data_IF_878565856601
#
_entry.id   IF_878565856601
#
_cell.length_a   1.000
_cell.length_b   1.000
_cell.length_c   1.000
_cell.angle_alpha   90.00
_cell.angle_beta   90.00
_cell.angle_gamma   90.00
#
_symmetry.space_group_name_H-M   'P 1'
#
loop_
_entity.id
_entity.type
_entity.pdbx_description
1 polymer ?
#
# COMPACT_ATOMS: atom_id res chain seq x y z
N UNK A 1 -11.15 -3.14 -2.90
CA UNK A 1 -10.87 -2.99 -1.70
C UNK A 1 -10.80 -1.20 -1.52
N UNK A 2 -11.38 0.13 -1.11
CA UNK A 2 -10.42 1.18 -1.48
C UNK A 2 -10.05 1.07 -0.05
N UNK A 3 -9.03 2.10 0.02
CA UNK A 3 -8.21 2.58 1.16
C UNK A 3 -7.42 3.88 1.04
N UNK A 4 -7.45 4.64 2.71
CA UNK A 4 -6.31 5.82 2.11
C UNK A 4 -5.33 5.35 2.84
N UNK A 5 -4.15 6.63 1.94
CA UNK A 5 -3.11 6.68 2.03
C UNK A 5 -2.92 7.30 3.30
N UNK A 6 -1.78 6.62 4.62
CA UNK A 6 -1.82 6.70 5.95
C UNK A 6 -0.07 7.75 6.43
N UNK A 7 0.48 6.70 5.63
CA UNK A 7 1.97 7.18 5.50
C UNK A 7 2.33 6.53 4.62
N UNK A 8 3.60 7.27 4.11
CA UNK A 8 4.51 6.92 3.06
C UNK A 8 6.27 6.65 3.06
N UNK A 9 6.42 5.63 3.36
CA UNK A 9 8.26 5.15 3.25
C UNK A 9 9.08 4.86 2.23
N UNK A 10 9.90 4.98 2.02
CA UNK A 10 10.99 4.44 1.36
C UNK A 10 11.04 3.14 0.64
N UNK A 11 10.22 2.54 1.10
CA UNK A 11 9.74 1.30 0.59
C UNK A 11 8.49 1.18 0.59
N UNK A 12 7.73 1.72 0.23
CA UNK A 12 6.27 1.12 -0.24
C UNK A 12 5.25 2.45 0.74
N UNK A 13 3.98 2.65 1.08
CA UNK A 13 3.08 3.11 1.46
C UNK A 13 1.94 2.10 2.59
N UNK A 14 2.03 3.07 3.64
CA UNK A 14 0.76 2.17 4.53
C UNK A 14 -0.52 2.69 4.40
N UNK A 15 -1.49 1.85 4.21
CA UNK A 15 -2.73 2.61 3.57
C UNK A 15 -3.91 1.93 4.72
N UNK A 16 -4.65 2.41 4.85
CA UNK A 16 -5.67 2.18 6.03
C UNK A 16 -7.18 1.23 5.64
N UNK A 17 -7.51 0.50 5.22
CA UNK A 17 -8.74 -0.38 4.58
C UNK A 17 -9.42 -0.77 5.49
N UNK A 18 -9.67 0.04 6.75
CA UNK A 18 -10.82 -0.12 7.87
C UNK A 18 -10.87 -0.93 8.55
N UNK A 19 -9.65 -1.45 8.69
CA UNK A 19 -9.21 -2.67 9.78
C UNK A 19 -8.03 -1.84 11.25
N UNK A 20 -8.00 -2.65 12.17
CA UNK A 20 -7.07 -2.54 13.00
C UNK A 20 -5.64 -1.98 12.67
N UNK A 21 -5.14 -2.53 11.86
CA UNK A 21 -3.83 -2.60 10.99
C UNK A 21 -3.46 -2.20 9.78
N UNK A 22 -2.86 -1.13 9.64
CA UNK A 22 -2.47 -0.67 8.08
C UNK A 22 -2.21 -1.53 7.39
N UNK A 23 -2.35 -1.78 6.27
CA UNK A 23 -1.85 -2.72 5.45
C UNK A 23 -0.46 -1.72 4.36
N UNK A 24 0.68 -2.43 4.03
CA UNK A 24 1.64 -1.98 3.39
C UNK A 24 1.78 -2.26 1.85
N UNK A 25 1.30 -1.06 0.95
CA UNK A 25 1.76 -1.17 -0.51
C UNK A 25 2.81 -1.29 -0.70
N UNK A 26 3.64 -2.33 -1.04
CA UNK A 26 5.24 -2.28 -1.38
C UNK A 26 5.58 -1.78 -3.11
N UNK A 27 6.55 -0.82 -2.87
CA UNK A 27 7.35 -0.07 -3.86
C UNK A 27 6.82 -0.53 -5.12
N UNK A 28 7.42 -1.89 -4.96
CA UNK A 28 6.75 -2.88 -6.52
C UNK A 28 5.39 -3.09 -6.59
N UNK A 29 4.57 -2.62 -5.73
CA UNK A 29 3.37 -2.85 -6.25
C UNK A 29 2.24 -2.02 -6.11
N UNK A 30 3.30 -0.43 -6.11
CA UNK A 30 2.26 0.09 -6.22
C UNK A 30 2.42 0.69 -8.06
N UNK A 31 3.04 0.72 -9.10
CA UNK A 31 3.23 1.00 -10.48
C UNK A 31 3.33 -0.82 -11.23
N UNK A 32 2.71 -1.59 -12.13
CA UNK A 32 3.02 -2.49 -12.91
C UNK A 32 3.70 -1.78 -14.21
N UNK A 33 4.81 -2.77 -14.49
CA UNK A 33 6.08 -1.63 -15.55
C UNK A 33 6.71 -0.62 -14.99
N UNK A 34 6.67 -0.02 -14.05
CA UNK A 34 7.50 1.11 -14.77
C UNK A 34 7.78 1.00 -12.89
N UNK A 35 9.50 1.32 -12.99
CA UNK A 35 10.49 1.97 -12.32
C UNK A 35 9.83 3.33 -11.55
N UNK A 36 9.87 3.35 -10.27
CA UNK A 36 9.71 4.36 -9.45
C UNK A 36 10.82 4.48 -8.14
N UNK A 37 11.33 5.73 -8.29
CA UNK A 37 12.64 5.87 -7.61
C UNK A 37 11.97 6.35 -6.26
N UNK A 38 10.92 6.49 -5.72
CA UNK A 38 10.12 7.16 -4.62
C UNK A 38 8.76 6.98 -4.51
N UNK A 39 7.52 5.99 -3.24
CA UNK A 39 6.64 6.01 -3.49
C UNK A 39 5.82 7.33 -3.84
N UNK A 40 6.38 8.26 -3.16
CA UNK A 40 5.62 9.70 -2.86
C UNK A 40 5.70 10.30 -4.45
N UNK A 41 6.23 9.74 -5.90
CA UNK A 41 6.08 9.91 -7.15
C UNK A 41 4.60 9.14 -7.47
N UNK A 42 4.48 8.00 -7.01
CA UNK A 42 2.78 7.94 -7.19
C UNK A 42 1.51 8.36 -6.31
N UNK A 43 2.19 8.51 -5.07
CA UNK A 43 0.81 8.00 -4.46
C UNK A 43 1.01 9.37 -2.98
N UNK A 44 -0.09 10.26 -2.68
CA UNK A 44 0.63 11.33 -1.21
C UNK A 44 -0.29 10.47 0.04
N UNK A 45 -0.06 11.22 0.99
CA UNK A 45 -0.86 10.90 2.24
C UNK A 45 -2.14 11.57 1.92
N UNK A 46 -3.11 10.86 2.41
CA UNK A 46 -4.54 10.97 2.37
C UNK A 46 -5.63 10.77 0.88
N UNK A 47 -4.30 10.52 -0.25
CA UNK A 47 -4.95 9.57 -1.35
C UNK A 47 -6.11 8.62 -0.82
N UNK A 48 -7.33 8.55 -1.70
CA UNK A 48 -7.83 7.18 -1.72
C UNK A 48 -7.74 6.48 -2.92
N UNK A 49 -7.33 5.32 -3.08
CA UNK A 49 -6.90 4.16 -3.80
C UNK A 49 -7.43 2.81 -3.63
N UNK A 50 -7.29 1.97 -4.29
CA UNK A 50 -7.95 1.03 -4.72
C UNK A 50 -7.39 -0.01 -4.50
N UNK A 51 -7.05 -0.71 -3.79
CA UNK A 51 -5.99 -2.35 -3.88
C UNK A 51 -6.73 -3.66 -3.63
N UNK A 52 -5.68 -4.56 -3.32
CA UNK A 52 -6.13 -5.78 -3.54
C UNK A 52 -5.08 -6.23 -2.10
N UNK A 53 -5.81 -7.00 -1.08
CA UNK A 53 -5.39 -8.15 -0.30
C UNK A 53 -4.48 -9.23 -1.19
N UNK A 54 -2.76 -9.12 -1.10
CA UNK A 54 -1.99 -10.09 -1.20
C UNK A 54 -2.05 -10.91 -0.57
N UNK A 55 -2.13 -10.86 1.02
CA UNK A 55 -1.25 -11.39 2.00
C UNK A 55 -2.02 -10.87 3.73
N UNK A 56 -2.08 -12.11 4.40
CA UNK A 56 -2.13 -11.11 5.27
C UNK A 56 -1.59 -12.59 6.69
N UNK A 57 -0.29 -11.70 7.48
CA UNK A 57 0.21 -12.38 8.22
C UNK A 57 -0.04 -12.02 9.69
N UNK A 58 -1.22 -12.98 10.23
CA UNK A 58 -1.64 -12.96 11.66
C UNK A 58 -0.12 -12.51 12.81
N UNK A 59 0.50 -13.21 12.67
CA UNK A 59 1.44 -13.56 13.62
C UNK A 59 2.12 -12.57 13.72
N UNK A 60 2.27 -11.59 12.79
CA UNK A 60 3.63 -10.41 12.68
C UNK A 60 2.26 -9.25 12.61
N UNK A 61 1.07 -9.78 12.30
CA UNK A 61 0.19 -8.46 12.15
C UNK A 61 0.37 -7.57 10.89
N UNK A 62 0.73 -8.17 9.99
CA UNK A 62 1.20 -7.60 8.40
C UNK A 62 -0.29 -8.09 7.55
N UNK A 63 -0.25 -6.88 6.50
CA UNK A 63 -1.12 -6.85 5.89
C UNK A 63 -0.77 -6.57 4.34
N UNK A 64 -0.08 -7.55 3.39
CA UNK A 64 0.78 -6.94 1.87
C UNK A 64 -0.71 -6.81 1.44
N UNK A 65 -0.37 -5.49 0.25
CA UNK A 65 -1.48 -5.07 -0.33
C UNK A 65 -0.93 -5.10 -1.55
N UNK A 66 -1.82 -4.53 -2.79
CA UNK A 66 -1.04 -4.27 -4.06
C UNK A 66 -2.13 -3.61 -4.96
N UNK A 67 -1.60 -2.22 -5.19
CA UNK A 67 -2.79 -1.42 -6.41
C UNK A 67 -2.95 -1.92 -7.74
N UNK A 68 -1.63 -2.72 -7.95
CA UNK A 68 -1.92 -3.46 -9.30
C UNK A 68 -3.37 -4.25 -9.40
N UNK A 69 -4.14 -4.10 -10.08
CA UNK A 69 -5.88 -4.75 -10.42
C UNK A 69 -5.78 -5.29 -11.58
#
# INVERSE_FOLDING_TARGET
LQGTVRNIVDFGAFVDIGVHQDGLVHISELVENKFIKHPLDVVSVGDIVDVRVLDVDLDRKRIQLSMIL
#
